data_IF_712073402886
#
_entry.id   IF_712073402886
#
_cell.length_a   1.000
_cell.length_b   1.000
_cell.length_c   1.000
_cell.angle_alpha   90.00
_cell.angle_beta   90.00
_cell.angle_gamma   90.00
#
_symmetry.space_group_name_H-M   'P 1'
#
loop_
_entity.id
_entity.type
_entity.pdbx_description
1 polymer ?
#
# COMPACT_ATOMS: atom_id res chain seq x y z
N UNK A 1 0.21 -9.47 16.74
CA UNK A 1 1.10 -8.61 16.10
C UNK A 1 1.17 -8.30 14.71
N UNK A 2 1.79 -9.02 14.30
CA UNK A 2 1.78 -8.96 12.59
C UNK A 2 0.56 -8.06 12.20
N UNK A 3 -0.19 -8.50 12.24
CA UNK A 3 -1.55 -7.93 12.12
C UNK A 3 -1.66 -6.34 12.73
N UNK A 4 -1.29 -5.75 13.29
CA UNK A 4 -1.00 -4.11 13.78
C UNK A 4 -0.21 -3.67 12.82
N UNK A 5 0.43 -4.37 12.34
CA UNK A 5 1.77 -3.80 11.07
C UNK A 5 1.14 -4.24 10.10
N UNK A 6 0.17 -4.50 9.30
CA UNK A 6 -0.71 -4.73 8.05
C UNK A 6 -1.80 -5.96 8.31
N UNK A 7 -2.93 -5.07 7.99
CA UNK A 7 -4.11 -6.11 8.24
C UNK A 7 -4.28 -6.90 7.58
N UNK A 8 -3.65 -7.58 6.16
CA UNK A 8 -3.75 -9.00 5.25
C UNK A 8 -2.98 -9.41 6.20
N UNK A 9 -1.92 -9.56 7.40
CA UNK A 9 -1.58 -10.49 8.47
C UNK A 9 -2.60 -11.33 8.82
N UNK A 10 -3.72 -10.80 9.30
CA UNK A 10 -5.30 -11.61 10.17
C UNK A 10 -5.72 -12.75 8.96
N UNK A 11 -5.33 -12.96 7.69
CA UNK A 11 -5.31 -14.36 7.36
C UNK A 11 -4.17 -15.20 7.38
N UNK A 12 -3.21 -15.30 8.09
CA UNK A 12 -2.12 -16.01 8.35
C UNK A 12 -3.14 -16.99 10.35
N UNK A 13 -4.00 -16.38 10.35
CA UNK A 13 -4.84 -16.43 11.78
C UNK A 13 -5.30 -17.92 10.64
N UNK A 14 -5.75 -18.20 9.90
CA UNK A 14 -6.00 -19.18 9.32
C UNK A 14 -5.12 -20.34 8.94
N UNK A 15 -3.89 -20.36 8.84
CA UNK A 15 -2.39 -21.10 9.11
C UNK A 15 -2.52 -22.34 10.18
N UNK A 16 -2.73 -21.90 11.48
CA UNK A 16 -2.68 -22.64 12.37
C UNK A 16 -4.06 -23.76 12.66
N UNK A 17 -5.56 -23.17 12.82
CA UNK A 17 -6.49 -23.69 12.81
C UNK A 17 -6.62 -25.00 11.28
N UNK A 18 -6.07 -24.65 9.83
CA UNK A 18 -6.07 -25.16 8.67
C UNK A 18 -5.24 -26.17 9.43
N UNK A 19 -4.29 -25.88 9.01
CA UNK A 19 -3.08 -27.12 9.70
C UNK A 19 -3.45 -28.06 11.06
N UNK A 20 -4.35 -27.80 11.77
CA UNK A 20 -4.68 -28.90 12.49
C UNK A 20 -5.70 -29.45 12.56
N UNK A 21 -7.01 -28.87 11.46
CA UNK A 21 -7.81 -29.77 11.03
C UNK A 21 -6.96 -30.54 9.80
N UNK A 22 -6.09 -30.54 8.95
CA UNK A 22 -5.53 -30.83 8.22
C UNK A 22 -4.20 -32.31 8.48
N UNK A 23 -4.05 -31.78 9.70
CA UNK A 23 -2.69 -33.02 10.38
C UNK A 23 -3.41 -33.95 11.25
N UNK A 24 -3.69 -35.36 10.78
CA UNK A 24 -4.00 -36.19 12.10
C UNK A 24 -3.03 -36.53 12.81
N UNK A 25 -1.81 -36.02 12.79
CA UNK A 25 -1.16 -36.45 13.93
C UNK A 25 -1.05 -35.39 14.96
N UNK A 26 -1.08 -34.18 14.44
CA UNK A 26 -1.48 -32.75 15.41
C UNK A 26 -2.87 -32.48 15.53
N UNK A 27 -3.95 -33.06 15.43
CA UNK A 27 -4.86 -32.99 15.50
C UNK A 27 -6.18 -32.81 17.15
N UNK A 28 -4.60 -33.67 17.67
CA UNK A 28 -4.68 -33.63 19.07
C UNK A 28 -4.51 -32.02 20.24
N UNK A 29 -4.07 -31.78 19.28
CA UNK A 29 -4.02 -29.87 19.54
C UNK A 29 -5.29 -28.90 20.10
N UNK A 30 -6.08 -29.68 18.87
CA UNK A 30 -7.58 -28.80 19.25
C UNK A 30 -7.82 -29.06 20.67
N UNK A 31 -7.03 -30.47 21.22
CA UNK A 31 -8.18 -30.63 22.61
C UNK A 31 -7.27 -30.38 23.97
N UNK A 32 -5.94 -28.90 23.67
CA UNK A 32 -5.25 -28.47 24.02
C UNK A 32 -5.58 -27.19 23.67
N UNK A 33 -5.59 -26.52 25.51
CA UNK A 33 -6.23 -25.60 25.58
C UNK A 33 -4.70 -23.85 25.01
N UNK A 34 -4.14 -24.76 24.83
CA UNK A 34 -2.99 -23.51 24.69
C UNK A 34 -2.91 -22.92 23.25
N UNK A 35 -3.16 -23.41 22.18
CA UNK A 35 -3.64 -23.02 20.75
C UNK A 35 -4.61 -21.63 21.03
N UNK A 36 -5.82 -22.11 22.30
CA UNK A 36 -7.10 -21.38 22.79
C UNK A 36 -6.67 -19.83 23.17
N UNK A 37 -5.64 -20.10 24.37
CA UNK A 37 -5.05 -19.70 25.01
C UNK A 37 -3.97 -18.44 24.32
N UNK A 38 -3.49 -18.85 22.95
CA UNK A 38 -2.74 -18.17 22.07
C UNK A 38 -3.61 -17.01 21.33
N UNK A 39 -4.47 -17.92 20.71
CA UNK A 39 -5.82 -16.74 20.05
C UNK A 39 -6.41 -15.70 21.27
N UNK A 40 -6.64 -16.34 22.21
CA UNK A 40 -7.01 -15.14 23.22
C UNK A 40 -6.11 -13.62 23.47
N UNK A 41 -4.74 -14.35 23.80
CA UNK A 41 -3.79 -13.35 23.89
C UNK A 41 -3.97 -12.22 22.73
N UNK A 42 -3.76 -13.16 21.35
CA UNK A 42 -3.70 -12.58 20.05
C UNK A 42 -5.01 -11.39 19.88
N UNK A 43 -5.89 -12.20 20.56
CA UNK A 43 -7.29 -10.89 20.01
C UNK A 43 -7.48 -10.09 21.19
N UNK A 44 -6.49 -10.08 22.32
CA UNK A 44 -6.71 -9.12 23.78
C UNK A 44 -5.32 -8.06 23.34
N UNK A 45 -4.49 -8.35 22.77
CA UNK A 45 -3.35 -7.73 21.61
C UNK A 45 -3.84 -6.59 20.99
N UNK A 46 -4.85 -7.42 20.05
CA UNK A 46 -5.27 -6.62 18.56
C UNK A 46 -7.01 -5.57 18.82
N UNK A 47 -7.21 -6.33 20.37
CA UNK A 47 -8.58 -5.50 20.65
C UNK A 47 -8.57 -3.83 20.64
N UNK A 48 -7.72 -3.31 21.54
CA UNK A 48 -7.55 -1.57 21.53
C UNK A 48 -7.84 -0.89 19.85
N UNK A 49 -7.06 -1.68 19.11
CA UNK A 49 -7.00 -0.86 17.62
C UNK A 49 -8.31 -1.58 17.17
N UNK A 50 -9.20 -2.41 17.34
CA UNK A 50 -10.34 -2.55 16.76
C UNK A 50 -11.60 -2.19 17.50
N UNK A 51 -11.44 -1.36 19.00
CA UNK A 51 -12.18 -0.89 19.07
C UNK A 51 -12.27 0.52 19.09
N UNK A 52 -10.45 1.08 19.32
CA UNK A 52 -10.97 2.52 18.05
C UNK A 52 -11.09 2.74 17.00
N UNK A 53 -10.74 1.67 16.31
CA UNK A 53 -11.64 1.74 14.75
C UNK A 53 -12.86 1.92 14.59
N UNK A 54 -13.59 0.59 15.57
CA UNK A 54 -15.12 0.98 15.48
C UNK A 54 -15.60 2.53 15.86
N UNK A 55 -15.05 2.91 16.65
CA UNK A 55 -15.24 4.36 17.46
C UNK A 55 -14.96 5.46 16.26
N UNK A 56 -14.18 5.07 15.45
CA UNK A 56 -13.65 5.95 13.73
C UNK A 56 -14.62 5.33 13.08
N UNK A 57 -15.17 5.00 12.90
CA UNK A 57 -16.30 4.52 11.77
C UNK A 57 -15.61 3.60 11.02
N UNK A 58 -14.72 2.68 11.57
CA UNK A 58 -13.98 1.63 10.86
C UNK A 58 -13.00 2.33 9.52
N UNK A 59 -12.41 3.32 9.73
CA UNK A 59 -11.61 4.12 9.19
C UNK A 59 -10.41 3.53 8.58
N UNK A 60 -9.82 2.60 9.17
CA UNK A 60 -8.92 1.64 8.70
C UNK A 60 -8.98 0.51 7.27
N UNK A 61 -10.75 -0.07 7.80
CA UNK A 61 -10.80 -0.74 7.20
C UNK A 61 -11.69 -0.50 5.97
N UNK A 62 -12.04 0.70 5.85
CA UNK A 62 -13.01 1.36 4.66
C UNK A 62 -11.46 1.94 3.76
N UNK A 63 -10.40 2.44 4.22
CA UNK A 63 -9.34 2.79 3.34
C UNK A 63 -8.96 1.62 3.01
N UNK A 64 -8.65 0.57 3.49
CA UNK A 64 -7.81 -0.71 2.87
C UNK A 64 -9.25 -1.34 1.73
N UNK A 65 -10.28 -1.40 1.99
CA UNK A 65 -11.18 -1.57 0.86
C UNK A 65 -11.94 -1.08 -0.12
N UNK A 66 -11.36 0.35 -0.04
CA UNK A 66 -11.82 1.21 -1.17
C UNK A 66 -10.97 0.72 -1.84
N UNK A 67 -11.63 0.70 -3.31
CA UNK A 67 -10.94 0.88 -5.21
C UNK A 67 -10.75 1.83 -5.09
N UNK A 68 -9.36 2.08 -5.57
CA UNK A 68 -8.78 3.18 -5.95
C UNK A 68 -9.61 3.46 -7.59
N UNK A 69 -9.97 4.61 -7.88
CA UNK A 69 -10.88 4.86 -8.82
C UNK A 69 -9.59 3.90 -10.69
N UNK A 70 -7.96 4.68 -10.30
CA UNK A 70 -7.13 3.83 -11.19
C UNK A 70 -6.94 2.37 -11.34
N UNK A 71 -7.17 1.76 -10.31
CA UNK A 71 -7.69 0.15 -9.71
C UNK A 71 -8.93 -0.25 -10.73
N UNK A 72 -9.61 -0.42 -11.42
CA UNK A 72 -10.50 -0.71 -12.04
C UNK A 72 -10.51 -0.63 -13.46
N UNK A 73 -10.76 -2.05 -14.02
CA UNK A 73 -11.29 -1.96 -15.38
C UNK A 73 -13.08 -1.76 -15.79
N UNK A 74 -13.69 -1.67 -14.63
CA UNK A 74 -15.49 -1.68 -14.61
C UNK A 74 -15.45 -3.25 -14.79
N UNK A 75 -15.16 -4.08 -14.22
CA UNK A 75 -15.55 -5.68 -14.23
C UNK A 75 -14.94 -6.29 -13.78
N UNK A 76 -15.14 -6.93 -12.70
CA UNK A 76 -15.07 -8.10 -11.57
C UNK A 76 -14.15 -8.69 -11.94
N UNK A 77 -14.68 -9.38 -13.74
CA UNK A 77 -13.79 -10.45 -14.45
C UNK A 77 -12.39 -10.00 -14.69
N UNK A 78 -12.81 -8.62 -15.60
CA UNK A 78 -11.50 -8.07 -15.89
C UNK A 78 -10.41 -7.95 -15.09
N UNK A 79 -10.75 -6.89 -14.12
CA UNK A 79 -9.85 -7.19 -12.74
C UNK A 79 -9.24 -8.29 -11.80
N UNK A 80 -9.95 -9.32 -12.24
CA UNK A 80 -9.17 -10.86 -11.78
C UNK A 80 -8.24 -11.03 -12.16
N UNK A 81 -8.66 -11.07 -13.83
CA UNK A 81 -7.30 -11.41 -14.67
C UNK A 81 -6.16 -10.21 -15.03
N UNK A 82 -6.47 -9.18 -14.98
CA UNK A 82 -5.74 -7.75 -14.57
C UNK A 82 -4.63 -7.71 -13.64
N UNK A 83 -5.05 -8.43 -12.41
CA UNK A 83 -4.50 -9.04 -11.12
C UNK A 83 -3.47 -10.18 -11.07
N UNK A 84 -4.27 -11.09 -11.62
CA UNK A 84 -3.51 -12.51 -12.28
C UNK A 84 -2.53 -11.96 -13.31
N UNK A 85 -2.45 -11.48 -14.14
CA UNK A 85 -1.27 -10.85 -15.06
C UNK A 85 0.00 -9.65 -14.56
N UNK A 86 -0.72 -9.29 -13.76
CA UNK A 86 0.12 -8.03 -12.54
C UNK A 86 0.85 -9.13 -12.01
N UNK A 87 0.38 -9.90 -11.10
CA UNK A 87 1.23 -11.04 -9.85
C UNK A 87 2.26 -11.68 -10.91
N UNK A 88 2.10 -12.30 -12.02
CA UNK A 88 2.95 -12.76 -12.96
C UNK A 88 3.42 -11.76 -13.03
N UNK A 89 3.69 -10.81 -13.65
CA UNK A 89 4.51 -9.50 -14.14
C UNK A 89 5.13 -8.76 -12.79
N UNK A 90 4.82 -8.87 -11.46
CA UNK A 90 5.35 -8.42 -10.94
C UNK A 90 6.53 -9.25 -9.50
N UNK A 91 5.98 -10.82 -9.98
CA UNK A 91 7.00 -11.99 -9.22
C UNK A 91 7.90 -12.27 -10.42
N UNK A 92 7.82 -11.85 -11.86
CA UNK A 92 8.62 -12.16 -12.65
C UNK A 92 7.73 -13.81 -13.15
N UNK A 93 7.53 -13.29 -14.54
CA UNK A 93 6.81 -14.23 -15.16
C UNK A 93 7.03 -16.11 -15.18
N UNK A 94 8.68 -16.09 -15.01
CA UNK A 94 8.54 -17.42 -15.07
C UNK A 94 9.23 -17.51 -13.20
N UNK A 95 9.35 -17.11 -12.65
CA UNK A 95 9.37 -17.17 -11.13
C UNK A 95 7.98 -17.13 -10.80
N UNK A 96 7.34 -16.46 -10.82
CA UNK A 96 5.53 -16.44 -10.61
C UNK A 96 5.27 -17.86 -11.08
N UNK A 97 5.20 -18.93 -12.13
CA UNK A 97 4.38 -19.76 -12.58
C UNK A 97 5.19 -20.70 -11.65
N UNK A 98 6.98 -20.70 -11.68
CA UNK A 98 7.91 -21.97 -10.87
C UNK A 98 7.37 -21.70 -8.69
N UNK A 99 6.56 -21.37 -8.45
CA UNK A 99 5.99 -20.24 -7.01
C UNK A 99 4.77 -21.07 -7.08
N UNK A 100 3.78 -21.01 -8.12
CA UNK A 100 2.20 -21.44 -8.14
C UNK A 100 2.68 -23.29 -8.35
N UNK A 101 4.06 -23.38 -9.39
CA UNK A 101 3.83 -24.91 -8.75
C UNK A 101 4.11 -25.68 -7.93
N UNK A 102 5.27 -24.61 -7.25
CA UNK A 102 5.51 -25.33 -5.97
C UNK A 102 4.47 -25.07 -4.91
N UNK A 103 3.22 -24.04 -4.79
CA UNK A 103 2.18 -24.24 -4.18
C UNK A 103 1.24 -25.17 -4.40
N UNK A 104 0.65 -25.59 -6.05
CA UNK A 104 0.41 -26.86 -6.47
C UNK A 104 1.00 -28.29 -5.63
N UNK A 105 2.25 -28.49 -5.36
CA UNK A 105 3.18 -29.41 -5.05
C UNK A 105 2.77 -29.94 -3.73
N UNK A 106 3.16 -28.20 -2.86
CA UNK A 106 2.54 -28.13 -1.42
C UNK A 106 1.67 -28.88 -1.14
N UNK A 107 0.04 -28.51 -1.67
CA UNK A 107 -1.22 -29.03 -1.33
C UNK A 107 -1.10 -30.53 -1.54
N UNK A 108 -0.49 -31.17 -2.42
CA UNK A 108 -0.36 -32.56 -3.15
C UNK A 108 0.31 -33.43 -2.21
N UNK A 109 1.88 -33.07 -1.29
CA UNK A 109 2.15 -33.47 -0.45
C UNK A 109 1.41 -33.16 0.94
N UNK A 110 0.66 -32.49 1.34
CA UNK A 110 0.27 -31.72 2.37
C UNK A 110 -1.18 -32.87 2.43
N UNK A 111 -1.75 -33.07 1.19
CA UNK A 111 -2.81 -34.35 1.44
C UNK A 111 -2.05 -35.67 1.13
N UNK A 112 -0.63 -36.29 0.74
CA UNK A 112 0.04 -37.20 1.07
C UNK A 112 0.40 -37.44 2.66
N UNK A 113 0.04 -36.89 3.47
CA UNK A 113 0.08 -36.49 5.41
C UNK A 113 1.18 -35.64 5.77
N UNK A 114 2.56 -35.02 4.64
CA UNK A 114 3.27 -34.60 5.17
C UNK A 114 3.01 -32.69 5.39
N UNK A 115 3.24 -32.83 6.96
CA UNK A 115 2.73 -31.79 8.07
C UNK A 115 3.71 -30.86 7.52
N UNK A 116 4.88 -30.85 7.04
CA UNK A 116 5.59 -29.45 6.88
C UNK A 116 4.98 -28.79 5.35
N UNK A 117 4.49 -29.56 4.24
CA UNK A 117 4.10 -28.91 3.26
C UNK A 117 2.46 -28.52 3.58
N UNK A 118 1.67 -29.26 4.89
CA UNK A 118 0.64 -28.81 5.37
C UNK A 118 0.03 -27.36 5.67
N UNK A 119 1.27 -27.27 6.45
CA UNK A 119 1.79 -25.97 7.28
C UNK A 119 2.18 -24.63 6.54
N UNK A 120 3.20 -24.90 6.09
CA UNK A 120 2.86 -23.92 4.25
C UNK A 120 1.80 -24.06 3.35
N UNK A 121 1.18 -24.75 3.07
CA UNK A 121 -0.24 -24.46 2.41
C UNK A 121 -0.72 -23.37 3.15
N UNK A 122 -1.40 -23.96 5.09
CA UNK A 122 -2.21 -22.78 5.49
C UNK A 122 -2.22 -21.54 5.37
N UNK A 123 -0.38 -21.29 6.00
CA UNK A 123 0.55 -20.30 5.96
C UNK A 123 0.59 -19.66 4.89
N UNK A 124 0.50 -19.56 3.34
CA UNK A 124 0.52 -19.32 2.34
C UNK A 124 -0.94 -19.20 1.81
N UNK A 125 -1.67 -20.27 1.14
CA UNK A 125 -3.14 -20.11 -0.15
C UNK A 125 -3.52 -19.31 0.64
N UNK A 126 -4.43 -19.12 1.75
CA UNK A 126 -5.30 -18.61 2.26
C UNK A 126 -4.94 -16.99 1.93
N UNK A 127 -4.14 -16.79 2.07
CA UNK A 127 -3.09 -15.22 2.00
C UNK A 127 -3.38 -14.76 0.70
N UNK A 128 -2.58 -15.83 -0.31
CA UNK A 128 -2.74 -15.22 -1.53
C UNK A 128 -4.16 -15.50 -2.46
N UNK A 129 -4.77 -16.75 -1.69
CA UNK A 129 -5.81 -16.84 -2.56
C UNK A 129 -6.91 -15.62 -2.23
N UNK A 130 -7.21 -14.96 -0.97
CA UNK A 130 -8.11 -14.03 -0.38
C UNK A 130 -7.50 -12.47 -1.24
N UNK A 131 -6.50 -12.33 -1.48
CA UNK A 131 -6.41 -11.10 -2.50
C UNK A 131 -6.89 -11.47 -4.15
N UNK A 132 -7.18 -13.03 -4.56
CA UNK A 132 -7.15 -12.85 -5.55
C UNK A 132 -8.57 -13.29 -5.71
N UNK A 133 -9.32 -13.69 -4.59
CA UNK A 133 -10.95 -13.05 -4.61
C UNK A 133 -11.19 -11.76 -4.52
N UNK A 134 -10.18 -10.74 -3.65
CA UNK A 134 -10.74 -9.44 -3.44
C UNK A 134 -10.46 -8.54 -5.09
N UNK A 135 -9.87 -9.05 -6.05
CA UNK A 135 -9.36 -8.59 -7.58
C UNK A 135 -10.84 -8.74 -7.97
N UNK A 136 -11.89 -9.26 -7.66
CA UNK A 136 -13.08 -9.32 -8.57
C UNK A 136 -13.94 -8.16 -8.43
N UNK A 137 -13.19 -7.28 -7.26
CA UNK A 137 -14.24 -5.98 -6.71
C UNK A 137 -13.12 -5.04 -7.43
N UNK A 138 -12.23 -5.14 -7.52
CA UNK A 138 -11.18 -4.14 -7.98
C UNK A 138 -9.97 -4.78 -7.58
N UNK A 139 -8.76 -4.09 -8.75
CA UNK A 139 -7.66 -4.71 -8.58
C UNK A 139 -6.74 -4.19 -7.07
N UNK A 140 -6.16 -5.15 -6.47
CA UNK A 140 -5.28 -4.87 -4.97
C UNK A 140 -4.06 -4.83 -5.59
N UNK A 141 -2.99 -3.83 -4.77
CA UNK A 141 -1.83 -3.67 -4.95
C UNK A 141 -0.69 -4.86 -5.07
N UNK A 142 -0.08 -5.24 -5.97
CA UNK A 142 0.58 -6.68 -6.69
C UNK A 142 1.29 -7.34 -5.36
N UNK A 143 1.82 -6.43 -4.47
CA UNK A 143 2.59 -6.97 -3.06
C UNK A 143 1.73 -7.11 -2.13
N UNK A 144 0.38 -6.92 -2.13
CA UNK A 144 -0.27 -7.09 -0.60
C UNK A 144 -0.25 -8.82 -0.34
N UNK A 145 -0.41 -9.84 -1.40
CA UNK A 145 0.20 -11.15 -0.88
C UNK A 145 1.50 -12.05 -0.98
N UNK A 146 2.75 -10.90 -0.76
CA UNK A 146 3.82 -11.18 -0.56
C UNK A 146 4.01 -11.62 0.63
N UNK A 147 3.36 -12.02 1.81
CA UNK A 147 4.10 -12.96 3.11
C UNK A 147 3.64 -14.06 2.49
N UNK A 148 2.48 -14.46 1.97
CA UNK A 148 2.48 -15.87 1.49
C UNK A 148 3.26 -16.35 0.56
N UNK A 149 4.17 -15.28 -0.49
CA UNK A 149 4.56 -15.95 -1.81
C UNK A 149 6.24 -16.41 -0.67
N UNK A 150 6.30 -15.45 -0.02
CA UNK A 150 7.70 -15.25 1.00
C UNK A 150 7.36 -17.13 1.64
N UNK A 151 6.14 -16.99 2.38
CA UNK A 151 6.10 -18.82 2.90
C UNK A 151 6.02 -19.76 1.65
N UNK A 152 5.99 -19.80 0.39
CA UNK A 152 5.74 -21.06 -0.49
C UNK A 152 7.53 -20.54 -0.76
N UNK A 153 7.88 -20.28 -1.25
CA UNK A 153 9.85 -20.16 -1.09
C UNK A 153 10.12 -21.59 -0.38
N UNK A 154 9.22 -21.66 0.81
CA UNK A 154 9.95 -22.85 1.39
C UNK A 154 9.70 -24.29 0.78
N UNK A 155 8.45 -24.71 0.31
CA UNK A 155 7.97 -25.74 -0.11
C UNK A 155 9.22 -25.99 -1.50
N UNK A 156 9.01 -24.35 -2.04
CA UNK A 156 10.01 -24.46 -3.64
C UNK A 156 11.30 -25.02 -3.07
N UNK A 157 12.07 -24.32 -2.20
CA UNK A 157 13.12 -24.69 -2.04
C UNK A 157 13.30 -26.64 -1.92
N UNK A 158 12.42 -26.79 -1.15
CA UNK A 158 12.40 -28.38 -0.69
C UNK A 158 12.59 -28.97 -1.59
N UNK A 159 11.33 -28.20 -2.87
CA UNK A 159 11.38 -29.35 -4.10
C UNK A 159 12.19 -29.12 -5.33
N UNK A 160 13.17 -27.86 -4.95
CA UNK A 160 14.35 -27.82 -5.97
C UNK A 160 15.58 -29.17 -6.15
N UNK A 161 15.47 -29.45 -5.01
CA UNK A 161 16.48 -30.48 -3.90
C UNK A 161 16.10 -32.00 -4.63
N UNK A 162 14.76 -31.75 -5.59
CA UNK A 162 14.49 -33.13 -5.80
C UNK A 162 14.75 -33.32 -7.46
N UNK A 163 14.66 -32.36 -8.33
CA UNK A 163 14.92 -31.55 -9.18
C UNK A 163 15.88 -30.74 -9.98
N UNK A 164 16.84 -30.03 -9.05
CA UNK A 164 18.11 -29.67 -9.77
C UNK A 164 19.28 -30.68 -10.49
N UNK A 165 19.01 -31.46 -10.37
CA UNK A 165 20.06 -32.50 -11.39
C UNK A 165 19.36 -32.66 -12.35
N UNK A 166 17.78 -31.90 -12.76
CA UNK A 166 17.68 -32.17 -14.59
C UNK A 166 17.50 -30.67 -15.21
N UNK A 167 18.82 -30.78 -16.34
CA UNK A 167 19.00 -29.08 -16.74
C UNK A 167 18.15 -28.64 -16.98
N UNK A 168 16.61 -29.13 -17.31
CA UNK A 168 15.59 -28.22 -17.73
C UNK A 168 14.84 -27.23 -16.92
N UNK A 169 14.97 -27.91 -15.03
CA UNK A 169 14.96 -27.29 -13.95
C UNK A 169 15.59 -26.11 -13.47
N UNK A 170 16.93 -26.35 -14.08
CA UNK A 170 18.03 -25.44 -14.22
C UNK A 170 17.84 -24.43 -15.10
N UNK A 171 17.91 -25.20 -16.13
CA UNK A 171 17.62 -23.60 -17.59
C UNK A 171 16.41 -22.63 -16.79
N UNK A 172 14.96 -23.04 -16.05
CA UNK A 172 14.25 -22.20 -15.70
C UNK A 172 14.68 -21.83 -14.52
N UNK A 173 15.55 -22.58 -13.63
CA UNK A 173 15.68 -21.11 -12.47
C UNK A 173 16.55 -19.94 -12.55
N UNK A 174 17.56 -20.64 -13.92
CA UNK A 174 18.50 -19.77 -14.05
C UNK A 174 17.66 -18.42 -14.90
N UNK A 175 17.17 -18.68 -15.61
CA UNK A 175 16.09 -17.90 -16.46
C UNK A 175 15.35 -16.73 -15.36
N UNK A 176 14.50 -17.77 -14.40
CA UNK A 176 13.82 -16.75 -13.57
C UNK A 176 14.63 -15.69 -12.87
N UNK A 177 15.98 -16.48 -12.13
CA UNK A 177 16.92 -15.05 -11.72
C UNK A 177 17.35 -14.11 -12.71
N UNK A 178 17.78 -14.54 -13.79
CA UNK A 178 18.34 -13.79 -14.49
C UNK A 178 17.10 -12.71 -15.43
N UNK A 179 15.84 -13.00 -15.11
CA UNK A 179 14.68 -12.01 -15.63
C UNK A 179 14.33 -11.04 -14.04
N UNK A 180 14.40 -11.48 -13.11
CA UNK A 180 14.63 -10.89 -11.60
C UNK A 180 15.56 -10.09 -11.60
N UNK A 181 16.71 -10.48 -11.63
CA UNK A 181 18.15 -9.76 -11.67
C UNK A 181 17.62 -8.18 -12.78
N UNK A 182 17.51 -8.40 -13.78
CA UNK A 182 17.44 -7.62 -14.69
C UNK A 182 16.13 -6.43 -14.64
N UNK A 183 15.09 -7.06 -13.62
CA UNK A 183 14.08 -6.12 -13.25
C UNK A 183 14.56 -5.03 -12.43
N UNK A 184 15.62 -6.22 -11.28
CA UNK A 184 16.04 -5.17 -9.96
C UNK A 184 16.82 -4.37 -10.30
N UNK A 185 18.13 -4.65 -11.36
CA UNK A 185 18.88 -3.79 -12.30
C UNK A 185 18.25 -2.57 -12.97
N UNK A 186 17.33 -2.62 -13.77
CA UNK A 186 16.45 -1.86 -14.01
C UNK A 186 15.70 -1.01 -12.97
N UNK A 187 15.09 -1.58 -12.38
CA UNK A 187 14.92 -0.49 -11.01
C UNK A 187 16.12 0.57 -10.54
N UNK A 188 17.11 0.03 -10.37
CA UNK A 188 17.97 -0.07 -9.24
C UNK A 188 19.07 1.22 -10.64
N UNK A 189 18.70 1.30 -12.05
CA UNK A 189 19.19 1.72 -13.33
C UNK A 189 18.56 3.18 -13.51
N UNK A 190 17.17 2.53 -13.78
CA UNK A 190 15.96 3.73 -14.35
C UNK A 190 16.11 5.08 -13.55
N UNK A 191 16.49 5.26 -11.85
CA UNK A 191 16.41 6.11 -11.13
C UNK A 191 17.58 7.17 -11.90
N UNK A 192 18.60 6.76 -12.46
CA UNK A 192 19.92 7.49 -12.98
C UNK A 192 19.83 8.59 -14.26
N UNK A 193 18.45 8.18 -14.76
CA UNK A 193 17.65 8.80 -15.82
C UNK A 193 15.93 8.63 -15.96
N UNK A 194 15.67 9.09 -14.74
CA UNK A 194 14.25 8.39 -14.74
C UNK A 194 13.30 9.43 -15.53
N UNK A 195 12.28 8.66 -16.24
CA UNK A 195 11.27 9.86 -16.73
C UNK A 195 11.05 10.87 -15.47
N UNK A 196 10.90 11.96 -16.42
CA UNK A 196 10.40 13.53 -15.37
C UNK A 196 9.63 12.98 -14.66
N UNK A 197 8.12 12.22 -14.85
CA UNK A 197 7.46 11.87 -14.19
C UNK A 197 7.82 10.96 -12.94
N UNK A 198 8.41 10.18 -12.84
CA UNK A 198 9.22 9.30 -11.81
C UNK A 198 10.20 10.31 -10.74
N UNK A 199 11.37 11.00 -11.81
CA UNK A 199 12.20 11.96 -11.22
C UNK A 199 11.17 13.08 -10.28
N UNK A 200 10.36 13.48 -10.44
CA UNK A 200 9.44 14.46 -9.43
C UNK A 200 8.78 13.67 -8.44
N UNK A 201 8.72 12.52 -8.32
CA UNK A 201 8.13 11.66 -7.14
C UNK A 201 9.65 11.97 -6.15
N UNK A 202 10.71 11.36 -6.48
CA UNK A 202 12.24 11.37 -6.09
C UNK A 202 12.72 13.15 -5.51
N UNK A 203 12.85 13.30 -5.98
CA UNK A 203 13.89 14.72 -5.92
C UNK A 203 12.63 16.08 -6.02
N UNK A 204 13.34 17.24 -5.57
CA UNK A 204 13.19 18.48 -5.61
C UNK A 204 11.97 18.91 -4.39
N UNK A 205 11.70 17.87 -3.56
CA UNK A 205 10.84 17.93 -2.23
C UNK A 205 11.50 19.72 -1.61
N UNK A 206 12.69 20.00 -1.51
CA UNK A 206 13.17 21.10 -0.62
C UNK A 206 13.02 22.21 -1.85
N UNK A 207 12.90 22.57 -2.82
CA UNK A 207 12.36 23.73 -3.54
C UNK A 207 10.61 23.90 -3.65
N UNK A 208 10.20 22.79 -3.18
CA UNK A 208 8.72 22.49 -3.10
C UNK A 208 8.59 23.35 -1.70
N UNK A 209 9.44 22.85 -0.37
CA UNK A 209 9.32 23.27 0.57
C UNK A 209 9.94 24.63 1.08
N UNK A 210 10.82 25.27 0.42
CA UNK A 210 11.19 26.68 -0.02
C UNK A 210 9.96 27.28 -0.74
N UNK A 211 9.50 27.28 -1.74
CA UNK A 211 8.63 27.56 -2.65
C UNK A 211 7.28 28.36 -1.45
N UNK A 212 6.93 27.72 -0.29
CA UNK A 212 5.74 27.23 0.44
C UNK A 212 6.07 28.04 1.67
N UNK A 213 7.35 27.83 2.00
CA UNK A 213 8.10 28.83 3.34
C UNK A 213 8.15 30.40 2.97
N UNK A 214 8.70 30.68 1.59
CA UNK A 214 7.85 31.84 0.64
C UNK A 214 6.33 32.57 1.15
N UNK A 215 5.72 31.52 0.35
CA UNK A 215 4.41 31.73 -0.11
C UNK A 215 3.88 31.87 1.39
N UNK A 216 3.86 31.26 2.18
CA UNK A 216 3.15 31.53 3.71
C UNK A 216 4.33 32.65 4.34
N UNK A 217 5.40 32.99 4.28
CA UNK A 217 5.63 34.21 4.89
C UNK A 217 5.07 35.25 4.25
N UNK A 218 4.76 35.62 2.97
CA UNK A 218 4.28 36.53 2.63
C UNK A 218 2.86 36.72 2.39
N UNK A 219 1.96 35.79 3.16
CA UNK A 219 0.70 35.75 3.00
C UNK A 219 0.49 35.77 4.85
N UNK A 220 1.27 36.04 5.87
CA UNK A 220 0.90 36.10 7.27
C UNK A 220 0.95 37.87 7.77
N UNK A 221 -0.10 38.26 6.46
CA UNK A 221 -0.86 39.38 7.04
C UNK A 221 -1.58 39.43 8.27
N UNK A 222 -1.52 38.18 9.41
CA UNK A 222 -2.34 38.29 10.36
C UNK A 222 -3.16 37.48 10.53
N UNK A 223 -2.91 36.00 9.67
CA UNK A 223 -3.82 34.88 10.57
C UNK A 223 -2.83 33.60 9.84
N UNK A 224 -2.55 32.72 11.07
CA UNK A 224 -1.73 32.11 10.82
C UNK A 224 -2.08 30.67 9.76
N UNK A 225 -1.22 30.73 8.74
CA UNK A 225 -1.68 29.76 7.69
C UNK A 225 -1.18 28.30 7.51
N UNK A 226 -1.83 27.42 7.04
CA UNK A 226 -1.77 25.84 6.61
C UNK A 226 -1.71 25.65 5.31
N UNK A 227 -0.89 24.24 5.54
CA UNK A 227 -0.80 23.79 4.04
C UNK A 227 -1.91 22.15 3.83
N UNK A 228 -2.99 22.55 2.72
CA UNK A 228 -3.76 21.90 2.19
C UNK A 228 -2.90 21.18 0.71
N UNK A 229 -3.43 20.03 0.43
CA UNK A 229 -2.95 18.95 -0.32
C UNK A 229 -4.20 17.72 -0.57
N UNK A 230 -4.56 17.33 -2.01
CA UNK A 230 -5.50 16.39 -2.41
C UNK A 230 -4.83 15.09 -2.04
N UNK A 231 -3.76 14.74 -2.46
CA UNK A 231 -3.25 13.76 -1.90
C UNK A 231 -2.18 13.56 -0.26
N UNK A 232 -2.46 12.44 0.32
CA UNK A 232 -1.61 11.85 0.81
C UNK A 232 -0.40 12.06 0.85
N UNK A 233 0.25 11.55 -0.24
CA UNK A 233 1.29 10.95 -0.79
C UNK A 233 2.53 12.99 -0.76
N UNK A 234 1.49 13.76 -1.35
CA UNK A 234 2.08 15.26 -1.59
C UNK A 234 2.03 15.66 -0.31
N UNK A 235 0.94 15.69 0.59
CA UNK A 235 0.89 15.79 2.09
C UNK A 235 2.15 15.55 3.02
N UNK A 236 2.45 14.28 2.89
CA UNK A 236 3.21 13.87 3.60
C UNK A 236 4.85 14.01 2.76
N UNK A 237 5.38 14.10 2.03
CA UNK A 237 6.46 14.90 1.31
C UNK A 237 6.71 16.27 1.78
N UNK A 238 5.94 17.13 1.88
CA UNK A 238 5.79 18.35 2.66
C UNK A 238 6.28 18.38 3.87
N UNK A 239 4.99 17.92 4.79
CA UNK A 239 5.52 17.51 6.03
C UNK A 239 6.74 17.30 6.51
N UNK A 240 7.20 16.15 5.88
CA UNK A 240 8.77 16.00 6.10
C UNK A 240 9.55 17.15 5.69
N UNK A 241 9.48 17.39 4.32
CA UNK A 241 10.52 18.48 4.38
C UNK A 241 10.32 19.95 4.39
N UNK A 242 9.31 20.02 4.99
CA UNK A 242 9.15 21.44 6.15
C UNK A 242 9.02 21.44 7.43
N UNK A 243 9.65 20.19 8.22
CA UNK A 243 10.51 19.47 9.19
C UNK A 243 9.30 20.28 10.70
N UNK A 244 7.57 20.12 9.85
CA UNK A 244 6.98 20.33 10.64
C UNK A 244 6.79 22.40 11.29
N UNK A 245 7.01 22.71 10.65
CA UNK A 245 7.11 24.23 10.59
C UNK A 245 5.78 24.92 10.26
N UNK A 246 5.42 24.10 9.56
CA UNK A 246 3.78 24.27 9.02
C UNK A 246 2.64 23.25 9.17
N UNK A 247 1.12 23.46 9.50
CA UNK A 247 0.70 22.21 9.72
C UNK A 247 0.28 22.21 8.51
N UNK A 248 0.46 20.53 8.39
CA UNK A 248 0.09 20.05 6.90
C UNK A 248 -0.96 19.02 6.93
N UNK A 249 -1.79 19.46 6.23
CA UNK A 249 -3.20 18.47 6.00
C UNK A 249 -3.55 18.01 4.75
N UNK A 250 -4.60 17.08 4.50
CA UNK A 250 -5.04 16.75 3.32
C UNK A 250 -6.54 17.05 3.18
N UNK A 251 -7.10 17.70 2.17
CA UNK A 251 -8.62 17.74 1.86
C UNK A 251 -9.51 16.80 1.98
N UNK A 252 -8.89 15.10 1.71
CA UNK A 252 -9.24 13.92 1.80
C UNK A 252 -10.06 13.70 3.10
N UNK A 253 -11.02 12.92 3.63
CA UNK A 253 -11.59 12.22 5.02
C UNK A 253 -10.67 10.54 5.24
N UNK A 254 -10.18 9.87 4.21
CA UNK A 254 -9.60 8.81 4.43
C UNK A 254 -8.01 8.73 4.58
N UNK A 255 -7.13 9.09 5.43
CA UNK A 255 -5.83 9.52 5.29
C UNK A 255 -5.36 9.50 6.83
N UNK A 256 -3.97 9.30 7.24
CA UNK A 256 -3.08 9.64 8.03
C UNK A 256 -3.40 11.03 9.03
N UNK A 257 -3.77 11.46 7.79
CA UNK A 257 -3.63 13.01 8.04
C UNK A 257 -5.10 13.30 8.48
N UNK A 258 -6.10 13.54 8.22
CA UNK A 258 -7.37 13.42 8.65
C UNK A 258 -7.55 12.66 9.85
N UNK A 259 -6.91 11.23 10.25
CA UNK A 259 -7.05 11.18 11.76
C UNK A 259 -6.32 11.69 12.20
N UNK A 260 -5.12 12.56 12.54
CA UNK A 260 -4.03 12.74 13.18
C UNK A 260 -4.79 14.18 13.54
N UNK A 261 -5.15 15.28 12.83
CA UNK A 261 -5.44 16.21 12.93
C UNK A 261 -6.93 16.77 13.16
N UNK A 262 -7.17 17.75 13.88
CA UNK A 262 -7.86 18.08 14.25
C UNK A 262 -8.67 19.25 13.23
N UNK A 263 -9.15 19.17 12.40
CA UNK A 263 -9.09 19.90 10.95
C UNK A 263 -10.42 21.29 11.90
N UNK A 264 -10.92 21.45 12.43
CA UNK A 264 -11.90 22.63 13.03
C UNK A 264 -11.00 23.16 13.76
N UNK A 265 -10.26 22.79 14.60
CA UNK A 265 -9.27 23.71 15.12
C UNK A 265 -8.24 24.80 13.96
N UNK A 266 -8.26 24.99 12.72
CA UNK A 266 -8.00 25.21 11.35
C UNK A 266 -8.89 26.34 11.07
N UNK A 267 -10.63 25.92 11.44
CA UNK A 267 -11.41 27.28 10.75
C UNK A 267 -11.33 28.98 11.01
N UNK A 268 -11.02 29.39 9.78
CA UNK A 268 -10.82 31.02 9.98
C UNK A 268 -9.43 31.22 9.67
N UNK A 269 -8.69 30.35 9.65
CA UNK A 269 -7.19 30.18 9.08
C UNK A 269 -6.97 30.41 7.70
N UNK A 270 -5.65 30.95 6.98
CA UNK A 270 -5.50 30.87 5.75
C UNK A 270 -4.63 29.52 5.53
N UNK A 271 -4.58 29.53 3.72
CA UNK A 271 -4.05 27.84 3.75
C UNK A 271 -2.91 28.03 2.22
N UNK A 272 -2.21 27.89 1.98
CA UNK A 272 -1.74 27.13 0.64
C UNK A 272 -1.95 25.95 0.52
N UNK A 273 -3.07 25.60 -0.83
CA UNK A 273 -3.38 24.61 -1.73
C UNK A 273 -2.44 24.44 -2.51
N UNK A 274 -1.57 23.09 -2.84
CA UNK A 274 -0.80 22.83 -3.37
C UNK A 274 -1.04 21.27 -4.27
N UNK A 275 -1.26 21.13 -5.18
CA UNK A 275 -1.20 19.87 -5.40
C UNK A 275 -0.73 19.63 -7.09
N UNK A 276 -0.04 18.12 -7.35
CA UNK A 276 0.26 17.43 -8.88
C UNK A 276 -0.44 18.40 -10.00
N UNK A 277 -0.59 18.98 -10.62
CA UNK A 277 -1.05 19.22 -11.83
C UNK A 277 -1.78 17.78 -12.51
N UNK A 278 -1.17 17.37 -12.79
CA UNK A 278 -0.93 15.91 -13.81
C UNK A 278 -1.83 14.99 -12.79
N UNK A 279 -2.24 15.57 -11.38
CA UNK A 279 -2.79 14.13 -10.56
C UNK A 279 -4.00 14.46 -10.39
N UNK A 280 -4.33 15.30 -10.78
CA UNK A 280 -5.51 16.52 -10.22
C UNK A 280 -6.75 15.62 -9.89
N UNK A 281 -7.09 15.55 -8.70
CA UNK A 281 -8.56 15.59 -8.28
C UNK A 281 -9.29 16.56 -8.25
N UNK A 282 -10.15 16.91 -8.41
CA UNK A 282 -11.56 18.28 -8.46
C UNK A 282 -11.80 18.50 -7.01
N UNK A 283 -10.76 18.84 -6.21
CA UNK A 283 -10.90 18.71 -5.16
C UNK A 283 -11.34 20.87 -5.11
N UNK A 284 -13.31 21.01 -4.41
CA UNK A 284 -14.08 22.39 -4.91
C UNK A 284 -13.63 23.05 -3.62
N UNK A 285 -12.00 23.96 -3.57
CA UNK A 285 -11.59 24.47 -2.95
C UNK A 285 -12.37 25.50 -2.75
N UNK A 286 -13.19 26.09 -3.48
CA UNK A 286 -14.70 27.07 -3.64
C UNK A 286 -15.74 27.13 -2.67
N UNK A 287 -15.63 25.73 -1.97
CA UNK A 287 -16.77 25.71 -0.95
C UNK A 287 -15.95 25.41 0.41
N UNK A 288 -14.95 25.32 0.77
CA UNK A 288 -13.67 24.75 1.87
C UNK A 288 -13.62 26.40 2.53
N UNK A 289 -13.22 27.35 1.46
CA UNK A 289 -12.96 28.96 1.36
C UNK A 289 -13.41 29.98 1.47
N UNK A 290 -13.46 31.21 2.11
CA UNK A 290 -14.14 32.15 1.70
C UNK A 290 -13.72 32.88 0.11
N UNK A 291 -12.30 32.96 0.04
CA UNK A 291 -11.69 32.88 -1.46
C UNK A 291 -10.61 32.65 -1.64
N UNK A 292 -10.55 32.26 -2.65
CA UNK A 292 -9.68 31.04 -3.29
C UNK A 292 -8.67 32.04 -4.62
N UNK A 293 -7.93 32.35 -4.68
CA UNK A 293 -6.87 33.27 -5.87
C UNK A 293 -5.85 31.26 -6.09
N UNK A 294 -5.82 31.36 -7.76
CA UNK A 294 -4.88 30.74 -8.43
C UNK A 294 -3.68 31.68 -8.22
N UNK A 295 -2.33 30.65 -8.29
CA UNK A 295 -0.93 31.03 -8.22
C UNK A 295 -0.21 30.89 -9.65
N UNK A 296 0.37 31.63 -9.82
CA UNK A 296 1.60 30.80 -11.15
C UNK A 296 1.74 29.25 -10.92
N UNK A 297 1.81 28.24 -11.28
CA UNK A 297 2.24 27.16 -11.22
C UNK A 297 3.68 27.00 -10.97
N UNK A 298 4.47 25.84 -10.35
CA UNK A 298 5.81 25.69 -9.64
C UNK A 298 6.10 24.64 -10.24
N UNK A 299 7.20 24.84 -11.27
CA UNK A 299 7.83 23.97 -11.75
C UNK A 299 9.09 23.65 -11.16
N UNK A 300 9.25 22.33 -10.87
CA UNK A 300 10.25 21.92 -9.68
C UNK A 300 11.69 21.35 -11.11
N UNK A 301 12.72 21.67 -10.87
CA UNK A 301 13.67 21.20 -11.69
C UNK A 301 14.31 20.59 -10.96
N UNK A 302 15.00 19.65 -11.96
CA UNK A 302 16.14 18.74 -11.35
C UNK A 302 17.19 18.20 -12.65
N UNK A 303 18.29 18.03 -12.47
CA UNK A 303 19.17 17.52 -13.78
C UNK A 303 18.69 18.85 -15.32
N UNK A 304 18.50 19.91 -14.48
CA UNK A 304 17.94 21.29 -15.90
C UNK A 304 16.93 21.07 -16.69
N UNK A 305 15.92 19.57 -15.99
CA UNK A 305 14.36 19.18 -17.00
C UNK A 305 13.70 19.58 -15.58
N UNK A 306 12.29 19.75 -16.13
CA UNK A 306 11.18 19.83 -15.18
C UNK A 306 10.92 18.57 -14.86
N UNK A 307 10.97 18.39 -13.60
CA UNK A 307 10.24 16.86 -13.41
C UNK A 307 8.86 17.07 -12.77
N UNK A 308 8.54 18.25 -12.61
CA UNK A 308 6.83 18.09 -11.70
C UNK A 308 6.55 19.51 -11.82
N UNK A 309 5.16 19.71 -12.11
CA UNK A 309 4.43 21.11 -12.27
C UNK A 309 3.83 20.63 -10.69
N UNK A 310 3.48 21.54 -9.81
CA UNK A 310 2.27 21.82 -9.26
C UNK A 310 1.67 23.27 -9.17
N UNK A 311 0.19 23.09 -9.42
CA UNK A 311 -1.00 24.18 -9.24
C UNK A 311 -1.01 24.37 -7.70
N UNK A 312 -0.88 26.07 -7.68
CA UNK A 312 -1.26 26.66 -5.92
C UNK A 312 -2.07 27.80 -6.31
N UNK A 313 -2.63 27.73 -4.88
CA UNK A 313 -3.33 28.11 -4.35
C UNK A 313 -3.21 28.87 -3.31
N UNK A 314 -3.71 30.49 -3.42
CA UNK A 314 -3.67 30.86 -1.96
C UNK A 314 -5.66 31.03 -1.19
N UNK A 315 -5.83 30.42 -0.56
CA UNK A 315 -6.85 30.28 -0.03
C UNK A 315 -6.84 31.10 1.75
N UNK A 316 -8.35 31.51 1.73
CA UNK A 316 -8.05 32.96 2.48
C UNK A 316 -9.69 32.26 3.43
N UNK A 317 -9.69 32.15 4.88
CA UNK A 317 -10.55 31.91 5.55
C UNK A 317 -11.08 30.27 5.01
N UNK A 318 -10.61 29.75 5.59
CA UNK A 318 -11.13 28.23 6.12
C UNK A 318 -12.40 28.14 6.56
N UNK A 319 -13.17 27.17 5.83
CA UNK A 319 -15.01 27.30 6.17
C UNK A 319 -14.72 25.95 7.30
N UNK A 320 -14.57 24.83 6.44
CA UNK A 320 -14.36 23.50 6.80
C UNK A 320 -13.71 22.74 5.67
N UNK A 321 -13.54 21.06 5.64
CA UNK A 321 -13.50 19.96 4.44
C UNK A 321 -14.91 20.13 3.82
N UNK A 322 -14.97 19.36 2.67
CA UNK A 322 -16.23 18.81 2.02
C UNK A 322 -16.60 17.84 3.20
N UNK A 323 -18.01 17.89 3.60
CA UNK A 323 -18.59 16.44 3.87
C UNK A 323 -18.45 15.71 2.79
N UNK A 324 -17.97 14.51 2.65
CA UNK A 324 -18.69 13.01 2.05
C UNK A 324 -19.42 12.77 1.99
N UNK A 325 -20.09 12.65 0.98
CA UNK A 325 -21.41 12.15 0.66
C UNK A 325 -20.98 10.56 1.11
#
# INVERSE_FOLDING_TARGET
MAMMSKLTAAFLALALPGFLLTSPMHRRWLRRWEPYGAALVSVLVVLPAVLWNADHGWVMIRKSSAPAPWTQLGSGGLDFLAYTAGQLVYYGPVAAVLLLLALAASVRWARRGDNRFALATWASIPLIGVNWLASAQGIPKPHWPAPGYLIALLPAAALWLQVRARQTWRALAGIAVGLNLLIVVAIYVLPFRPPPSFAGQLWGWDQVAAKLDTLINQAQAGRDAFILSASYQTASQIDYHTHGRFVVTTAGANDAFAVRRNVDALVGRDAVFINDVAGAPGVPLALMFERVERLPDFEVVHGGQVVRRFAIYRCTGFKSLPVPD
#
